data_IF_257949479332
#
_entry.id   IF_257949479332
#
_cell.length_a   1.000
_cell.length_b   1.000
_cell.length_c   1.000
_cell.angle_alpha   90.00
_cell.angle_beta   90.00
_cell.angle_gamma   90.00
#
_symmetry.space_group_name_H-M   'P 1'
#
loop_
_entity.id
_entity.type
_entity.pdbx_description
1 polymer ?
#
# COMPACT_ATOMS: atom_id res chain seq x y z
N UNK A 1 -1.37 -2.66 -9.66
CA UNK A 1 -0.17 -3.02 -9.59
C UNK A 1 0.48 -4.78 -9.53
N UNK A 2 -0.46 -5.62 -9.90
CA UNK A 2 0.93 -6.95 -10.47
C UNK A 2 1.37 -6.72 -11.20
N UNK A 3 0.95 -5.87 -12.76
CA UNK A 3 1.27 -5.70 -13.68
C UNK A 3 3.08 -4.96 -13.74
N UNK A 4 2.94 -3.95 -12.43
CA UNK A 4 4.34 -3.54 -12.53
C UNK A 4 5.15 -4.53 -11.37
N UNK A 5 4.60 -4.94 -10.55
CA UNK A 5 5.69 -5.79 -9.78
C UNK A 5 5.92 -7.06 -10.25
N UNK A 6 5.61 -7.56 -11.24
CA UNK A 6 6.06 -8.41 -11.92
C UNK A 6 7.00 -8.23 -12.92
N UNK A 7 6.73 -6.86 -13.24
CA UNK A 7 8.08 -6.24 -14.70
C UNK A 7 8.83 -5.76 -13.87
N UNK A 8 8.95 -5.33 -11.97
CA UNK A 8 10.16 -5.13 -11.48
C UNK A 8 10.42 -5.73 -10.43
N UNK A 9 10.65 -7.30 -10.20
CA UNK A 9 10.15 -7.86 -8.80
C UNK A 9 11.29 -7.45 -7.82
N UNK A 10 12.10 -6.83 -7.81
CA UNK A 10 13.39 -6.66 -7.28
C UNK A 10 13.63 -5.15 -7.20
N UNK A 11 12.71 -4.53 -7.83
CA UNK A 11 12.65 -2.75 -7.33
C UNK A 11 12.25 -2.16 -6.21
N UNK A 12 12.40 -1.13 -6.06
CA UNK A 12 11.42 -0.14 -4.91
C UNK A 12 10.55 1.02 -6.02
N UNK A 13 9.23 0.78 -5.62
CA UNK A 13 8.64 1.52 -6.56
C UNK A 13 7.93 2.23 -5.62
N UNK A 14 8.07 3.95 -6.04
CA UNK A 14 7.26 4.87 -5.04
C UNK A 14 6.23 5.18 -6.04
N UNK A 15 5.12 5.38 -5.66
CA UNK A 15 3.58 5.91 -6.07
C UNK A 15 3.06 7.03 -5.22
N UNK A 16 3.46 8.46 -5.99
CA UNK A 16 2.65 9.40 -5.54
C UNK A 16 1.15 9.85 -5.99
N UNK A 17 0.28 9.55 -4.84
CA UNK A 17 -1.16 9.81 -5.12
C UNK A 17 -1.98 10.55 -3.90
N UNK A 18 -3.11 10.29 -4.47
CA UNK A 18 -3.85 11.10 -2.88
C UNK A 18 -4.74 10.09 -1.45
N UNK A 19 -4.87 10.88 -0.78
CA UNK A 19 -5.17 9.58 0.55
C UNK A 19 -6.05 8.85 0.52
N UNK A 20 -7.11 9.15 -0.38
CA UNK A 20 -8.40 7.75 -0.69
C UNK A 20 -7.95 6.51 -1.72
N UNK A 21 -7.14 6.90 -2.36
CA UNK A 21 -6.66 5.92 -3.37
C UNK A 21 -4.88 4.83 -2.34
N UNK A 22 -4.50 5.75 -1.50
CA UNK A 22 -3.48 4.75 -0.52
C UNK A 22 -4.25 4.07 0.47
N UNK A 23 -5.63 4.57 1.06
CA UNK A 23 -6.44 3.90 1.88
C UNK A 23 -6.89 2.58 1.44
N UNK A 24 -7.34 2.79 -0.18
CA UNK A 24 -8.07 1.78 -0.98
C UNK A 24 -6.93 0.17 -1.23
N UNK A 25 -5.79 1.27 -1.57
CA UNK A 25 -4.38 -0.05 -1.37
C UNK A 25 -4.78 -0.76 -0.14
N UNK A 26 -4.29 0.15 0.63
CA UNK A 26 -4.08 -0.81 2.23
C UNK A 26 -5.43 -1.41 2.66
N UNK A 27 -6.57 -1.43 2.60
CA UNK A 27 -7.86 -2.13 2.76
C UNK A 27 -8.04 -3.33 1.77
N UNK A 28 -7.48 -3.08 -0.05
CA UNK A 28 -7.06 -4.61 -0.86
C UNK A 28 -6.10 -5.29 0.41
N UNK A 29 -5.29 -4.75 0.34
CA UNK A 29 -4.40 -6.09 0.92
C UNK A 29 -4.92 -6.27 2.30
N UNK A 30 -5.60 -5.86 3.47
CA UNK A 30 -5.78 -6.34 4.24
C UNK A 30 -7.42 -6.51 4.34
N UNK A 31 -7.73 -6.66 3.53
CA UNK A 31 -9.35 -7.03 3.76
C UNK A 31 -10.14 -7.33 4.94
N UNK A 32 -10.04 -5.96 6.04
CA UNK A 32 -10.92 -5.96 6.95
C UNK A 32 -12.28 -6.13 6.82
N UNK A 33 -13.27 -6.55 7.79
CA UNK A 33 -14.62 -6.94 7.47
C UNK A 33 -15.22 -5.53 7.61
N UNK A 34 -14.56 -4.47 8.56
CA UNK A 34 -15.00 -3.13 8.64
C UNK A 34 -14.14 -1.97 7.43
N UNK A 35 -14.36 -1.89 6.57
CA UNK A 35 -13.50 -0.75 6.08
C UNK A 35 -13.22 0.78 6.31
N UNK A 36 -14.29 1.13 7.33
CA UNK A 36 -13.84 2.38 7.96
C UNK A 36 -12.84 2.06 9.39
N UNK A 37 -12.24 0.71 9.40
CA UNK A 37 -11.17 0.74 10.32
C UNK A 37 -10.00 0.76 10.04
N UNK A 38 -9.53 1.54 8.81
CA UNK A 38 -8.11 2.77 8.33
C UNK A 38 -8.67 4.07 8.47
N UNK A 39 -8.06 5.18 8.91
CA UNK A 39 -8.05 6.62 9.07
C UNK A 39 -7.70 6.72 7.42
N UNK A 40 -8.04 7.93 7.10
CA UNK A 40 -7.49 9.08 5.77
C UNK A 40 -6.53 9.49 6.27
N UNK A 41 -5.38 8.63 5.42
CA UNK A 41 -3.68 8.65 5.38
C UNK A 41 -3.83 10.73 5.54
N UNK A 42 -2.53 10.86 6.03
CA UNK A 42 -2.18 12.34 6.17
C UNK A 42 -1.36 12.55 5.38
N UNK A 43 -1.57 14.17 4.77
CA UNK A 43 -0.80 14.59 3.77
C UNK A 43 0.62 14.20 3.96
N UNK A 44 1.39 13.71 2.86
CA UNK A 44 2.96 13.79 2.65
C UNK A 44 3.55 12.46 4.07
N UNK A 45 2.43 11.68 4.52
CA UNK A 45 2.42 10.90 4.79
C UNK A 45 2.85 9.71 4.12
N UNK A 46 3.88 8.67 4.53
CA UNK A 46 4.11 7.12 3.84
C UNK A 46 3.54 6.07 4.36
N UNK A 47 3.08 5.05 3.05
CA UNK A 47 2.36 4.24 3.39
C UNK A 47 3.43 3.14 2.18
N UNK A 48 3.66 1.30 3.18
CA UNK A 48 4.56 0.87 2.42
C UNK A 48 3.98 -0.74 2.56
N UNK A 49 3.75 -1.22 1.20
CA UNK A 49 3.28 -2.15 0.81
C UNK A 49 4.02 -3.17 0.26
N UNK A 50 4.52 -4.61 1.12
CA UNK A 50 5.44 -5.38 0.29
C UNK A 50 4.57 -5.94 -0.68
N UNK A 51 5.04 -6.32 -1.91
CA UNK A 51 4.49 -7.53 -2.93
C UNK A 51 5.46 -8.94 -2.58
N UNK A 52 5.21 -10.12 -2.80
CA UNK A 52 5.35 -11.17 -2.55
C UNK A 52 5.08 -11.73 -4.25
N UNK A 53 5.77 -11.35 -5.59
CA UNK A 53 6.23 -11.23 -7.21
C UNK A 53 5.90 -12.95 -7.59
N UNK A 54 5.93 -13.76 -6.41
CA UNK A 54 5.60 -15.55 -6.86
C UNK A 54 4.58 -16.43 -6.38
N UNK A 55 3.40 -15.35 -5.27
CA UNK A 55 2.60 -15.74 -4.74
C UNK A 55 1.12 -14.55 -4.98
N UNK A 56 1.22 -13.76 -5.64
CA UNK A 56 0.79 -12.70 -5.75
C UNK A 56 -0.09 -12.30 -4.34
N UNK A 57 0.88 -12.83 -3.33
CA UNK A 57 0.65 -11.92 -1.77
C UNK A 57 1.26 -10.51 -2.07
N UNK A 58 0.13 -10.01 -0.84
CA UNK A 58 0.51 -8.13 -0.68
C UNK A 58 0.67 -8.32 0.81
N UNK A 59 1.54 -7.59 1.89
CA UNK A 59 1.52 -7.35 2.79
C UNK A 59 1.46 -5.69 2.89
N UNK A 60 0.81 -4.98 4.52
CA UNK A 60 0.93 -3.65 4.98
C UNK A 60 1.88 -3.64 5.97
N UNK A 61 3.24 -2.85 5.44
CA UNK A 61 4.19 -2.48 6.43
C UNK A 61 3.87 -1.80 7.55
N UNK A 62 3.45 -0.64 7.06
CA UNK A 62 3.07 0.68 7.69
C UNK A 62 2.03 1.37 6.77
N UNK A 63 1.59 2.35 7.70
CA UNK A 63 0.57 3.02 7.11
C UNK A 63 0.42 3.83 7.66
N UNK A 64 0.06 5.26 7.02
CA UNK A 64 0.41 6.56 7.29
C UNK A 64 1.15 6.94 8.31
N UNK A 65 2.56 6.90 8.24
CA UNK A 65 4.10 7.24 8.60
C UNK A 65 4.40 8.64 7.92
N UNK A 66 4.49 9.49 8.91
CA UNK A 66 5.00 11.04 8.51
C UNK A 66 6.70 10.78 8.47
N UNK A 67 7.35 11.21 7.65
CA UNK A 67 8.33 11.60 7.73
C UNK A 67 9.30 12.46 9.02
N UNK A 68 10.19 12.01 9.60
CA UNK A 68 10.69 12.69 11.07
C UNK A 68 10.96 13.68 10.57
#
# INVERSE_FOLDING_TARGET
MISTTEKFPNDKIICVTHGFTVKAAALDVLQPKDVMSLPEPRNTSITKIIALPKSNEFYLDYYNQLPY
#
